data_IF_277208477754
#
_entry.id   IF_277208477754
#
_cell.length_a   1.000
_cell.length_b   1.000
_cell.length_c   1.000
_cell.angle_alpha   90.00
_cell.angle_beta   90.00
_cell.angle_gamma   90.00
#
_symmetry.space_group_name_H-M   'P 1'
#
loop_
_entity.id
_entity.type
_entity.pdbx_description
1 polymer ?
#
# COMPACT_ATOMS: atom_id res chain seq x y z
N UNK A 1 13.88 8.37 26.17
CA UNK A 1 12.44 8.67 26.46
C UNK A 1 11.69 9.79 26.66
N UNK A 2 11.36 10.15 25.92
CA UNK A 2 11.04 12.09 25.83
C UNK A 2 10.29 12.52 26.93
N UNK A 3 9.51 11.64 27.50
CA UNK A 3 8.63 12.50 28.69
C UNK A 3 8.70 11.85 29.98
N UNK A 4 9.90 12.46 31.10
CA UNK A 4 10.07 11.80 32.15
C UNK A 4 9.57 12.67 33.03
N UNK A 5 8.34 12.20 34.17
CA UNK A 5 8.04 13.21 35.30
C UNK A 5 7.01 14.23 35.02
N UNK A 6 6.08 13.92 33.96
CA UNK A 6 4.85 14.94 33.10
C UNK A 6 3.65 14.76 34.00
N UNK A 7 3.20 15.59 35.03
CA UNK A 7 2.29 15.32 35.69
C UNK A 7 0.99 15.03 34.93
N UNK A 8 0.74 14.91 33.74
CA UNK A 8 -0.22 14.72 32.82
C UNK A 8 -0.05 13.46 32.15
N UNK A 9 0.71 12.89 32.29
CA UNK A 9 0.30 11.04 31.66
C UNK A 9 0.13 10.27 32.52
N UNK A 10 -0.03 10.89 34.33
CA UNK A 10 -0.54 9.95 35.20
C UNK A 10 -1.79 10.30 34.80
N UNK A 11 -2.71 11.57 33.99
CA UNK A 11 -4.11 11.45 33.68
C UNK A 11 -4.06 10.96 32.10
N UNK A 12 -3.29 10.96 31.16
CA UNK A 12 -3.48 10.06 30.06
C UNK A 12 -3.51 8.43 30.07
N UNK A 13 -2.74 7.76 31.25
CA UNK A 13 -2.95 6.51 31.99
C UNK A 13 -4.23 5.74 32.39
N UNK A 14 -5.15 6.84 32.66
CA UNK A 14 -6.41 6.46 32.92
C UNK A 14 -7.61 6.71 31.03
N UNK A 15 -7.06 7.27 30.31
CA UNK A 15 -7.69 7.21 28.85
C UNK A 15 -7.60 5.46 28.39
N UNK A 16 -9.22 5.24 27.94
CA UNK A 16 -8.86 4.25 27.01
C UNK A 16 -8.16 4.40 25.91
N UNK A 17 -7.32 3.64 25.69
CA UNK A 17 -6.83 3.12 24.31
C UNK A 17 -7.50 2.95 23.12
N UNK A 18 -8.03 4.10 22.29
CA UNK A 18 -8.32 3.90 20.60
C UNK A 18 -7.64 2.99 19.82
N UNK A 19 -5.84 3.39 20.00
CA UNK A 19 -4.94 3.01 18.69
C UNK A 19 -3.89 2.44 19.61
N UNK A 20 -2.99 1.36 18.96
CA UNK A 20 -1.37 1.51 19.42
C UNK A 20 -0.85 1.47 18.40
N UNK A 21 -0.33 2.40 18.20
CA UNK A 21 0.82 2.13 16.97
C UNK A 21 0.07 1.89 15.78
N UNK A 22 0.42 1.58 14.60
CA UNK A 22 -0.18 0.97 13.08
C UNK A 22 -0.01 -0.42 13.01
N UNK A 23 -1.04 -0.91 12.47
CA UNK A 23 -0.98 -2.63 12.36
C UNK A 23 -0.53 -2.28 11.03
N UNK A 24 0.49 -3.06 10.60
CA UNK A 24 1.50 -3.23 9.69
C UNK A 24 1.15 -4.42 8.71
N UNK A 25 0.61 -5.73 9.35
CA UNK A 25 0.21 -6.98 8.56
C UNK A 25 -1.19 -7.41 9.19
N UNK A 26 -1.64 -7.80 8.37
CA UNK A 26 -2.70 -8.81 8.53
C UNK A 26 -2.61 -10.26 7.72
N UNK A 27 -3.03 -11.32 8.18
CA UNK A 27 -3.30 -12.32 7.60
C UNK A 27 -4.61 -13.10 6.67
N UNK A 28 -4.51 -12.80 5.84
CA UNK A 28 -5.74 -13.14 4.83
C UNK A 28 -5.27 -14.76 3.92
N UNK A 29 -6.11 -15.70 4.42
CA UNK A 29 -5.95 -17.23 4.19
C UNK A 29 -4.23 -17.59 4.59
N UNK A 30 -3.45 -18.08 3.47
CA UNK A 30 -2.46 -18.39 3.65
C UNK A 30 -0.94 -16.90 3.60
N UNK A 31 -1.63 -16.19 3.40
CA UNK A 31 -0.85 -15.02 3.30
C UNK A 31 -1.06 -14.01 3.91
N UNK A 32 -0.06 -13.01 4.22
CA UNK A 32 0.44 -11.89 4.99
C UNK A 32 0.25 -10.77 4.31
N UNK A 33 -0.71 -10.17 4.16
CA UNK A 33 -0.92 -8.90 3.66
C UNK A 33 -0.52 -7.85 4.40
N UNK A 34 0.00 -6.71 4.16
CA UNK A 34 0.39 -5.82 4.57
C UNK A 34 -0.46 -4.37 4.51
N UNK A 35 -0.71 -3.79 5.25
CA UNK A 35 -1.84 -3.03 5.16
C UNK A 35 -1.64 -1.23 4.32
N UNK A 36 -2.68 -0.87 3.99
CA UNK A 36 -1.87 0.33 2.94
C UNK A 36 -1.91 1.49 3.74
N UNK A 37 -1.71 1.93 5.35
CA UNK A 37 -0.99 2.62 5.87
C UNK A 37 0.41 2.11 6.06
N UNK A 38 1.21 0.77 6.27
CA UNK A 38 2.29 0.58 5.94
C UNK A 38 3.37 0.87 5.16
N UNK A 39 2.40 0.36 3.65
CA UNK A 39 2.99 0.40 2.19
C UNK A 39 3.19 1.84 1.91
N UNK A 40 2.09 3.02 2.77
CA UNK A 40 2.25 4.49 2.29
C UNK A 40 3.24 4.96 2.93
N UNK A 41 3.62 4.59 3.95
CA UNK A 41 4.94 5.11 4.82
C UNK A 41 6.64 4.65 4.56
N UNK A 42 6.52 3.30 4.06
CA UNK A 42 7.65 2.22 3.62
C UNK A 42 7.83 1.45 3.08
N UNK A 43 6.67 1.69 1.76
CA UNK A 43 6.38 1.26 0.50
C UNK A 43 7.77 1.44 -0.46
N UNK A 44 8.68 2.87 -0.19
CA UNK A 44 9.28 3.30 -1.21
C UNK A 44 10.79 2.33 -0.86
N UNK A 45 10.76 2.08 0.14
CA UNK A 45 12.23 1.50 0.69
C UNK A 45 11.92 -0.39 0.64
N UNK A 46 11.21 -0.98 -0.10
CA UNK A 46 10.90 -1.96 -0.43
C UNK A 46 11.76 -2.60 -1.72
N UNK A 47 12.63 -3.75 -1.10
CA UNK A 47 13.79 -4.16 -2.50
C UNK A 47 13.17 -5.28 -3.22
N UNK A 48 11.63 -6.17 -2.22
CA UNK A 48 11.08 -7.43 -3.14
C UNK A 48 9.52 -7.19 -3.18
N UNK A 49 9.15 -7.52 -3.61
CA UNK A 49 7.65 -8.13 -4.00
C UNK A 49 7.12 -6.69 -4.28
N UNK A 50 7.58 -6.14 -5.18
CA UNK A 50 7.28 -4.79 -5.94
C UNK A 50 6.89 -4.67 -7.52
N UNK A 51 6.29 -3.96 -7.88
CA UNK A 51 5.87 -4.23 -9.58
C UNK A 51 5.40 -2.80 -9.99
N UNK A 52 6.25 -2.43 -10.69
CA UNK A 52 6.16 -0.83 -10.99
C UNK A 52 5.01 -1.03 -12.87
N UNK A 53 4.33 -0.44 -12.40
CA UNK A 53 3.36 -0.22 -13.40
C UNK A 53 3.27 0.65 -14.17
N UNK A 54 2.46 1.06 -15.60
CA UNK A 54 2.32 1.80 -16.25
C UNK A 54 0.64 2.51 -16.07
N UNK A 55 0.89 3.89 -16.98
CA UNK A 55 -0.67 4.44 -16.86
C UNK A 55 -1.70 3.17 -17.39
N UNK A 56 -1.47 2.00 -18.84
CA UNK A 56 -2.24 1.14 -19.29
C UNK A 56 -2.52 0.24 -18.35
N UNK A 57 -1.67 -0.50 -17.35
CA UNK A 57 -2.03 -1.36 -16.34
C UNK A 57 -2.84 -0.64 -15.30
N UNK A 58 -2.80 0.54 -15.31
CA UNK A 58 -3.28 1.41 -14.12
C UNK A 58 -4.85 1.05 -14.53
N UNK A 59 -5.12 1.71 -15.42
CA UNK A 59 -6.61 1.40 -16.01
C UNK A 59 -7.02 -0.03 -16.31
N UNK A 60 -6.44 -0.95 -16.70
CA UNK A 60 -6.73 -2.44 -16.37
C UNK A 60 -7.31 -2.83 -15.03
N UNK A 61 -6.36 -2.40 -13.85
CA UNK A 61 -6.33 -2.73 -12.65
C UNK A 61 -7.98 -1.82 -12.25
N UNK A 62 -7.85 -0.82 -12.44
CA UNK A 62 -9.32 0.05 -12.37
C UNK A 62 -10.81 -0.53 -13.02
N UNK A 63 -10.57 -0.98 -14.06
CA UNK A 63 -11.85 -1.74 -14.63
C UNK A 63 -11.99 -3.25 -14.18
N UNK A 64 -10.60 -3.71 -12.98
CA UNK A 64 -11.02 -5.09 -12.21
C UNK A 64 -10.30 -5.96 -13.18
N UNK A 65 -9.34 -6.08 -14.12
CA UNK A 65 -8.83 -6.85 -14.74
C UNK A 65 -7.46 -7.37 -14.22
N UNK A 66 -6.97 -8.80 -14.14
CA UNK A 66 -5.54 -8.86 -13.90
C UNK A 66 -5.03 -9.12 -15.07
N UNK A 67 -3.07 -8.30 -14.65
CA UNK A 67 -2.25 -8.65 -15.40
C UNK A 67 -1.32 -9.59 -15.89
N UNK A 68 -0.96 -10.47 -16.71
CA UNK A 68 0.09 -11.60 -16.62
C UNK A 68 1.09 -10.16 -15.82
N UNK A 69 2.46 -10.83 -15.62
CA UNK A 69 3.53 -10.60 -14.80
C UNK A 69 4.14 -11.58 -15.05
N UNK A 70 5.74 -11.15 -15.74
CA UNK A 70 7.00 -12.45 -15.60
C UNK A 70 8.00 -11.77 -13.96
N UNK A 71 7.57 -12.15 -13.05
CA UNK A 71 8.32 -11.76 -11.73
C UNK A 71 8.57 -13.03 -11.19
N UNK A 72 10.06 -13.32 -10.57
CA UNK A 72 10.50 -14.37 -10.14
C UNK A 72 9.91 -13.89 -8.73
N UNK A 73 8.79 -14.31 -7.98
CA UNK A 73 8.02 -13.85 -6.81
C UNK A 73 7.36 -15.36 -6.45
N UNK A 74 7.31 -15.78 -5.46
CA UNK A 74 5.98 -16.51 -5.13
C UNK A 74 4.88 -16.32 -5.00
N UNK A 75 3.82 -16.50 -5.23
CA UNK A 75 2.43 -16.50 -4.79
C UNK A 75 2.51 -15.43 -3.40
N UNK A 76 1.58 -14.31 -3.80
CA UNK A 76 1.45 -13.35 -2.44
C UNK A 76 1.33 -12.13 -3.11
N UNK A 77 1.23 -11.15 -2.08
CA UNK A 77 1.05 -9.70 -2.47
C UNK A 77 1.96 -8.54 -2.50
N UNK A 78 1.95 -7.97 -3.83
CA UNK A 78 3.34 -7.34 -4.23
C UNK A 78 2.62 -5.96 -4.56
N UNK A 79 3.74 -5.03 -3.76
CA UNK A 79 3.59 -3.22 -3.95
C UNK A 79 3.29 -2.64 -5.28
N UNK A 80 1.92 -1.92 -5.66
CA UNK A 80 2.09 -1.25 -6.78
C UNK A 80 2.37 0.05 -6.93
N UNK A 81 2.77 0.75 -8.00
CA UNK A 81 3.81 1.50 -8.03
C UNK A 81 3.79 2.27 -9.36
N UNK A 82 3.29 3.26 -9.25
CA UNK A 82 3.70 4.35 -10.53
C UNK A 82 4.65 5.23 -11.07
N UNK A 83 5.94 4.52 -10.52
CA UNK A 83 7.14 4.83 -10.27
C UNK A 83 7.52 6.39 -9.89
N UNK A 84 8.48 6.89 -9.51
CA UNK A 84 8.79 8.33 -8.95
C UNK A 84 8.80 7.48 -7.68
N UNK A 85 8.51 7.07 -6.68
CA UNK A 85 8.19 6.64 -5.37
C UNK A 85 6.59 6.78 -5.21
N UNK A 86 5.78 6.70 -5.97
CA UNK A 86 4.58 6.94 -6.18
C UNK A 86 3.78 5.06 -5.42
N UNK A 87 3.61 4.77 -4.52
CA UNK A 87 3.02 3.70 -4.09
C UNK A 87 1.31 4.12 -3.90
N UNK A 88 0.87 2.94 -5.16
CA UNK A 88 -0.34 3.12 -5.17
C UNK A 88 -0.90 2.38 -4.22
N UNK A 89 -1.01 0.65 -3.90
CA UNK A 89 -1.64 0.42 -2.87
C UNK A 89 -0.72 -1.56 -3.58
N UNK A 90 -1.35 -2.18 -3.34
CA UNK A 90 -1.91 -3.58 -3.10
C UNK A 90 -1.93 -4.04 -4.82
N UNK A 91 -0.98 -5.46 -5.25
CA UNK A 91 -1.99 -6.17 -5.72
C UNK A 91 -1.88 -7.25 -5.17
N UNK A 92 -2.36 -8.84 -5.72
CA UNK A 92 -2.35 -10.22 -5.20
C UNK A 92 -1.59 -11.12 -6.79
N UNK A 93 -0.57 -11.40 -6.52
CA UNK A 93 0.20 -12.34 -7.40
C UNK A 93 -0.42 -13.59 -7.15
N UNK A 94 -0.90 -14.30 -8.12
CA UNK A 94 -1.46 -15.53 -7.72
C UNK A 94 -0.68 -16.56 -9.62
N UNK A 95 -0.20 -17.80 -9.32
CA UNK A 95 0.34 -18.24 -10.59
C UNK A 95 0.41 -17.07 -12.09
N UNK A 96 1.73 -16.05 -11.44
CA UNK A 96 2.17 -15.20 -12.71
C UNK A 96 1.30 -14.12 -13.65
N UNK A 97 0.11 -14.19 -12.79
CA UNK A 97 -0.89 -12.99 -12.45
C UNK A 97 -1.29 -12.27 -11.29
N UNK A 98 -1.14 -10.93 -11.72
CA UNK A 98 -1.21 -9.73 -10.69
C UNK A 98 -2.77 -9.10 -10.68
N UNK A 99 -3.93 -9.69 -9.83
CA UNK A 99 -5.33 -8.70 -9.39
C UNK A 99 -4.89 -7.52 -8.35
N UNK A 100 -5.78 -6.37 -8.92
CA UNK A 100 -5.70 -5.27 -7.84
C UNK A 100 -6.33 -5.22 -6.81
N UNK A 101 -5.69 -4.78 -5.78
CA UNK A 101 -6.80 -4.90 -4.54
C UNK A 101 -6.26 -3.12 -4.32
N UNK A 102 -6.31 -2.20 -5.04
CA UNK A 102 -6.50 -0.96 -4.85
C UNK A 102 -7.89 -0.39 -4.15
N UNK A 103 -7.89 0.27 -3.19
CA UNK A 103 -9.34 0.71 -2.72
C UNK A 103 -9.94 1.98 -3.66
N UNK A 104 -11.25 1.28 -4.33
CA UNK A 104 -11.83 1.96 -5.45
C UNK A 104 -12.14 3.16 -4.95
N UNK A 105 -12.62 3.09 -3.85
CA UNK A 105 -13.22 4.25 -3.58
C UNK A 105 -12.24 5.61 -3.31
N UNK A 106 -11.08 5.71 -3.35
CA UNK A 106 -10.06 6.40 -2.38
C UNK A 106 -9.07 6.96 -3.54
N UNK A 107 -9.20 6.09 -4.86
CA UNK A 107 -7.98 6.33 -6.37
C UNK A 107 -9.22 7.49 -7.50
N UNK A 108 -10.21 8.11 -6.60
CA UNK A 108 -11.24 8.51 -8.02
C UNK A 108 -11.05 9.92 -8.50
N UNK A 109 -10.22 11.00 -7.99
CA UNK A 109 -9.89 12.17 -8.68
C UNK A 109 -8.68 12.92 -8.40
N UNK A 110 -7.71 12.74 -7.62
CA UNK A 110 -6.37 13.11 -7.43
C UNK A 110 -5.32 12.45 -8.09
N UNK A 111 -5.56 11.18 -8.47
CA UNK A 111 -4.17 10.54 -8.80
C UNK A 111 -4.56 10.31 -10.68
N UNK A 112 -5.27 10.74 -11.57
CA UNK A 112 -5.72 10.81 -12.35
C UNK A 112 -4.93 12.49 -13.25
N UNK A 113 -4.91 13.29 -11.68
CA UNK A 113 -4.62 14.71 -12.61
C UNK A 113 -3.14 15.49 -12.22
N UNK A 114 -2.47 14.14 -11.41
CA UNK A 114 -0.83 14.88 -11.20
C UNK A 114 -0.37 14.20 -12.52
N UNK A 115 -0.95 12.91 -12.92
CA UNK A 115 0.02 12.72 -14.16
C UNK A 115 -0.60 13.01 -15.53
N UNK A 116 -1.61 14.03 -15.71
CA UNK A 116 -1.52 15.00 -16.81
C UNK A 116 -0.96 16.28 -16.34
N UNK A 117 -0.38 16.49 -15.12
CA UNK A 117 0.32 17.79 -15.01
C UNK A 117 1.71 18.14 -14.97
N UNK A 118 2.54 17.29 -15.28
CA UNK A 118 4.19 17.35 -15.86
C UNK A 118 4.18 18.12 -17.22
N UNK A 119 4.51 19.49 -17.03
CA UNK A 119 4.94 20.07 -18.46
C UNK A 119 6.38 19.34 -18.52
N UNK A 120 6.99 19.27 -19.73
CA UNK A 120 8.64 18.88 -20.44
C UNK A 120 8.95 20.31 -20.10
#
# INVERSE_FOLDING_TARGET
MIFKNVPHIRFASRLKISKVGMRAFHRVSSFVKPTTRMIQHFGHESTKARLRINEEQLLKFLAGDSIPVDLDLDDGYVILDLGKRWILGLGLLINGRVRSQLPRKELRESMIKETTTSPI
#
